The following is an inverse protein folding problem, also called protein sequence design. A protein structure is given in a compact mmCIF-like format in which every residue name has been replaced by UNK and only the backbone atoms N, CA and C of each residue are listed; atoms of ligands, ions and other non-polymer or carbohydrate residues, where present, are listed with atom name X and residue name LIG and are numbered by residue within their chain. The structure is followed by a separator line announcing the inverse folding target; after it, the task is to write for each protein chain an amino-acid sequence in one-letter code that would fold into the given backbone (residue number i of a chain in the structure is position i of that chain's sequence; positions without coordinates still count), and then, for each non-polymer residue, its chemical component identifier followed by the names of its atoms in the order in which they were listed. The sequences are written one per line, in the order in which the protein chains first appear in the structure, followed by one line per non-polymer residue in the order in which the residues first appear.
data_IF_081736265896
#
_entry.id   IF_081736265896
#
_cell.length_a   1.000
_cell.length_b   1.000
_cell.length_c   1.000
_cell.angle_alpha   90.00
_cell.angle_beta   90.00
_cell.angle_gamma   90.00
#
_symmetry.space_group_name_H-M   'P 1'
#
loop_
_entity.id
_entity.type
_entity.pdbx_description
1 polymer ?
#
# COMPACT_ATOMS: atom_id res chain seq x y z
N UNK A 1 -26.13 -23.31 -11.08
CA UNK A 1 -24.48 -23.36 -11.20
C UNK A 1 -23.68 -22.26 -10.47
N UNK A 2 -23.15 -23.13 -9.72
CA UNK A 2 -22.20 -22.22 -8.62
C UNK A 2 -21.12 -21.48 -9.38
N UNK A 3 -20.67 -20.41 -9.26
CA UNK A 3 -20.05 -19.63 -9.76
C UNK A 3 -18.23 -19.85 -9.58
N UNK A 4 -17.88 -19.96 -10.63
CA UNK A 4 -16.39 -20.28 -10.27
C UNK A 4 -15.64 -19.08 -9.20
N UNK A 5 -15.07 -19.69 -8.26
CA UNK A 5 -14.76 -18.82 -7.53
C UNK A 5 -13.37 -18.06 -8.30
N UNK A 6 -13.07 -16.78 -8.24
CA UNK A 6 -12.07 -16.20 -9.35
C UNK A 6 -10.84 -16.52 -8.28
N UNK A 7 -9.75 -16.80 -8.64
CA UNK A 7 -8.29 -16.66 -7.95
C UNK A 7 -7.73 -15.47 -8.33
N UNK A 8 -7.91 -15.09 -6.63
CA UNK A 8 -7.30 -13.97 -6.25
C UNK A 8 -5.99 -13.90 -6.51
N UNK A 9 -5.31 -12.74 -7.35
CA UNK A 9 -3.98 -12.56 -7.29
C UNK A 9 -3.35 -12.11 -5.78
N UNK A 10 -2.66 -13.15 -5.41
CA UNK A 10 -2.31 -12.46 -3.81
C UNK A 10 -1.37 -11.08 -3.85
N UNK A 11 -0.50 -10.89 -4.94
CA UNK A 11 -0.05 -9.66 -5.01
C UNK A 11 -0.55 -8.46 -5.96
N UNK A 12 -1.94 -8.15 -5.57
CA UNK A 12 -3.12 -7.28 -6.27
C UNK A 12 -4.11 -7.36 -5.53
N UNK A 13 -5.11 -6.28 -5.07
CA UNK A 13 -6.36 -6.14 -4.43
C UNK A 13 -6.93 -4.63 -4.95
N UNK A 14 -8.19 -4.67 -4.17
CA UNK A 14 -8.78 -3.09 -4.31
C UNK A 14 -9.41 -2.78 -3.08
N UNK A 15 -8.75 -1.53 -2.77
CA UNK A 15 -9.98 -1.30 -1.14
C UNK A 15 -10.22 0.12 -1.22
N UNK A 16 -11.32 1.01 -1.15
CA UNK A 16 -11.47 2.07 -0.76
C UNK A 16 -10.54 2.91 -0.04
N UNK A 17 -10.32 4.06 -0.41
CA UNK A 17 -9.08 5.09 0.75
C UNK A 17 -9.68 7.14 0.22
N UNK A 18 -9.73 7.27 1.09
CA UNK A 18 -10.59 8.77 0.88
C UNK A 18 -11.73 8.88 0.35
N UNK A 19 -12.25 7.63 0.14
CA UNK A 19 -14.43 7.19 -0.65
C UNK A 19 -13.94 6.68 -1.57
N UNK A 20 -12.47 6.71 -1.96
CA UNK A 20 -12.28 6.34 -3.69
C UNK A 20 -11.98 4.64 -3.88
N UNK A 21 -11.57 4.11 -5.04
CA UNK A 21 -11.46 2.69 -5.05
C UNK A 21 -10.27 3.07 -5.84
N UNK A 22 -9.20 2.11 -4.93
CA UNK A 22 -7.71 2.40 -5.45
C UNK A 22 -7.26 0.74 -5.33
N UNK A 23 -6.64 0.40 -6.80
CA UNK A 23 -5.47 -0.92 -6.84
C UNK A 23 -4.25 -0.52 -6.26
N UNK A 24 -4.07 -1.41 -5.37
CA UNK A 24 -2.85 -2.06 -4.80
C UNK A 24 -2.47 -2.85 -5.34
N UNK A 25 -1.23 -2.94 -5.78
CA UNK A 25 -0.19 -3.62 -6.23
C UNK A 25 1.10 -4.23 -5.61
N UNK A 26 1.28 -4.82 -5.60
CA UNK A 26 3.24 -5.77 -4.63
C UNK A 26 3.67 -6.13 -6.27
N UNK A 27 4.72 -4.93 -6.40
CA UNK A 27 5.30 -5.27 -8.02
C UNK A 27 6.77 -5.59 -7.46
N UNK A 28 7.30 -6.69 -8.56
CA UNK A 28 8.68 -6.84 -8.77
C UNK A 28 9.74 -5.54 -8.83
N UNK A 29 10.74 -5.74 -8.14
CA UNK A 29 11.99 -4.56 -7.92
C UNK A 29 12.24 -4.17 -9.20
N UNK A 30 11.97 -4.58 -10.63
CA UNK A 30 12.07 -3.50 -12.24
C UNK A 30 10.93 -3.08 -12.13
N UNK A 31 9.95 -3.04 -11.82
CA UNK A 31 8.26 -2.58 -12.31
C UNK A 31 8.73 -1.44 -11.30
N UNK A 32 9.35 -1.24 -10.39
CA UNK A 32 9.44 0.66 -9.95
C UNK A 32 10.63 1.36 -9.64
N UNK A 33 11.15 1.94 -9.72
CA UNK A 33 12.69 2.96 -9.95
C UNK A 33 13.32 2.36 -8.69
N UNK A 34 14.78 2.39 -8.42
CA UNK A 34 15.09 1.66 -7.81
C UNK A 34 15.67 2.74 -6.47
N UNK A 35 15.18 4.08 -7.08
CA UNK A 35 15.35 5.03 -5.77
C UNK A 35 14.06 5.28 -4.52
N UNK A 36 12.93 4.35 -5.02
CA UNK A 36 11.85 4.38 -4.28
C UNK A 36 11.73 3.03 -3.78
N UNK A 37 10.85 2.47 -3.18
CA UNK A 37 10.19 1.21 -2.61
C UNK A 37 8.80 0.82 -3.06
N UNK A 38 8.14 2.23 -2.95
CA UNK A 38 6.83 2.03 -3.48
C UNK A 38 6.13 3.35 -3.88
N UNK A 39 5.19 3.80 -4.82
CA UNK A 39 4.69 5.31 -4.76
C UNK A 39 3.42 4.80 -5.16
N UNK A 40 2.36 6.22 -5.48
CA UNK A 40 1.02 6.13 -5.02
C UNK A 40 1.06 7.22 -6.40
N UNK A 41 -0.30 7.13 -7.28
CA UNK A 41 -0.85 7.87 -8.04
C UNK A 41 -1.83 8.58 -7.51
N UNK A 42 -1.91 9.44 -8.61
CA UNK A 42 -3.15 11.03 -7.83
C UNK A 42 -4.51 10.12 -7.53
N UNK A 43 -5.78 10.77 -6.54
CA UNK A 43 -6.69 10.60 -7.08
C UNK A 43 -7.33 10.40 -8.10
N UNK A 44 -7.55 11.41 -9.14
CA UNK A 44 -8.15 12.17 -10.49
C UNK A 44 -7.62 10.80 -11.41
N UNK A 45 -6.78 10.17 -11.07
CA UNK A 45 -6.20 9.24 -12.42
C UNK A 45 -7.12 8.02 -12.20
N UNK A 46 -7.81 7.61 -13.35
CA UNK A 46 -9.14 6.86 -13.95
C UNK A 46 -9.09 5.76 -12.96
N UNK A 47 -7.79 4.83 -13.06
CA UNK A 47 -7.60 4.12 -11.89
C UNK A 47 -6.24 4.24 -11.22
N UNK A 48 -6.19 5.08 -9.82
CA UNK A 48 -5.31 5.41 -8.68
C UNK A 48 -4.83 4.04 -8.32
N UNK A 49 -3.41 3.88 -8.56
CA UNK A 49 -3.13 2.86 -8.28
C UNK A 49 -1.90 3.51 -6.86
N UNK A 50 -1.78 2.23 -5.80
CA UNK A 50 -0.70 2.26 -5.13
C UNK A 50 0.24 0.90 -5.96
N UNK A 51 1.65 0.95 -5.62
CA UNK A 51 2.36 0.19 -5.83
C UNK A 51 3.25 0.01 -4.53
N UNK A 52 3.70 -1.10 -4.46
CA UNK A 52 4.74 -1.40 -3.38
C UNK A 52 5.58 -2.78 -3.85
N UNK A 53 6.73 -2.40 -3.90
CA UNK A 53 7.57 -3.54 -3.67
C UNK A 53 7.62 -4.40 -2.92
N UNK A 54 7.46 -5.86 -3.55
CA UNK A 54 7.31 -6.95 -3.16
C UNK A 54 8.18 -7.87 -2.42
N UNK A 55 9.40 -7.40 -2.33
CA UNK A 55 10.52 -7.66 -1.24
C UNK A 55 11.06 -6.89 -0.43
N UNK A 56 10.29 -5.85 -0.11
CA UNK A 56 10.14 -5.09 1.28
C UNK A 56 9.20 -5.97 2.45
N UNK A 57 9.50 -6.24 3.46
CA UNK A 57 9.00 -7.21 4.66
C UNK A 57 8.81 -6.76 6.40
N UNK A 58 8.28 -7.05 7.01
CA UNK A 58 8.09 -6.89 7.88
C UNK A 58 7.37 -5.47 8.23
N UNK A 59 7.68 -4.94 9.32
CA UNK A 59 7.51 -3.52 9.58
C UNK A 59 7.93 -2.65 8.79
N UNK A 60 9.29 -2.59 7.74
CA UNK A 60 9.34 -1.74 6.65
C UNK A 60 8.24 -1.90 5.88
N UNK A 61 7.59 -3.07 5.54
CA UNK A 61 6.26 -3.23 4.36
C UNK A 61 4.86 -2.73 4.95
N UNK A 62 4.55 -2.87 6.34
CA UNK A 62 3.77 -2.28 6.82
C UNK A 62 3.99 -0.73 6.92
N UNK A 63 4.93 0.18 7.24
CA UNK A 63 5.12 1.60 7.36
C UNK A 63 4.59 1.98 5.58
N UNK A 64 5.34 1.05 4.91
CA UNK A 64 5.19 1.68 3.36
C UNK A 64 3.51 1.26 2.83
N UNK A 65 3.04 0.22 3.49
CA UNK A 65 1.85 0.67 2.99
C UNK A 65 0.99 1.57 3.43
N UNK A 66 1.44 2.14 4.95
CA UNK A 66 0.45 2.94 5.56
C UNK A 66 0.92 4.39 5.15
N UNK A 67 2.00 4.69 4.80
CA UNK A 67 2.38 5.86 3.69
C UNK A 67 2.42 6.17 2.44
N UNK A 68 2.37 4.78 1.70
CA UNK A 68 1.21 4.92 0.44
C UNK A 68 -0.18 5.47 0.08
N UNK A 69 -0.89 4.65 1.31
CA UNK A 69 -2.23 5.00 1.83
C UNK A 69 -2.80 6.52 2.24
N UNK A 70 -1.51 7.21 3.22
CA UNK A 70 -1.41 8.40 3.56
C UNK A 70 -1.62 9.32 2.70
N UNK A 71 -0.67 9.08 1.28
CA UNK A 71 -0.85 9.87 -0.21
C UNK A 71 -2.20 9.76 -0.42
N UNK A 72 -2.65 8.40 -0.73
CA UNK A 72 -3.82 8.25 -1.53
C UNK A 72 -4.64 9.63 -0.21
N UNK A 73 -4.77 9.22 0.52
CA UNK A 73 -6.35 9.78 1.35
C UNK A 73 -6.14 11.23 1.58
N UNK A 74 -4.92 11.61 2.01
CA UNK A 74 -4.47 12.70 1.90
C UNK A 74 -3.62 13.71 1.23
N UNK A 75 -4.04 13.62 -0.13
CA UNK A 75 -2.98 14.01 -1.06
C UNK A 75 -1.74 15.26 -1.17
N UNK A 76 -3.10 16.48 -0.29
CA UNK A 76 -2.05 17.59 -0.16
C UNK A 76 -1.03 17.79 0.67
N UNK A 77 -0.95 16.77 1.60
CA UNK A 77 -0.17 16.67 3.10
C UNK A 77 1.07 16.43 2.62
N UNK A 78 2.21 17.10 3.22
CA UNK A 78 3.63 17.29 3.13
C UNK A 78 4.04 15.74 3.32
N UNK A 79 5.16 15.29 2.87
CA UNK A 79 5.63 14.68 2.77
C UNK A 79 6.11 13.95 4.33
N UNK A 80 6.73 15.49 4.79
CA UNK A 80 7.00 15.36 6.08
C UNK A 80 6.17 14.66 7.11
N UNK A 81 5.14 15.05 7.01
CA UNK A 81 4.01 14.39 7.73
C UNK A 81 3.56 13.38 7.49
N UNK A 82 3.46 12.55 6.37
CA UNK A 82 3.53 11.63 5.87
C UNK A 82 4.25 10.22 6.28
N UNK A 83 4.91 10.80 6.47
CA UNK A 83 6.51 10.12 6.34
C UNK A 83 6.40 9.78 7.75
N UNK A 84 6.52 10.52 8.88
CA UNK A 84 6.54 10.59 10.26
C UNK A 84 5.15 9.68 10.85
N UNK A 85 3.71 10.23 10.31
CA UNK A 85 2.60 9.66 10.70
C UNK A 85 2.69 8.56 10.37
N UNK A 86 3.15 8.04 9.08
CA UNK A 86 3.17 6.38 8.80
C UNK A 86 3.72 5.63 9.73
N UNK A 87 5.28 6.05 10.14
CA UNK A 87 6.30 5.35 10.58
C UNK A 87 5.89 5.38 12.32
N UNK A 88 5.26 6.04 13.10
CA UNK A 88 4.01 5.89 13.89
C UNK A 88 2.82 5.18 14.29
N UNK A 89 2.40 4.98 12.83
CA UNK A 89 1.19 4.79 13.08
C UNK A 89 2.15 2.95 12.59
N UNK A 90 2.75 2.71 12.05
CA UNK A 90 3.25 0.99 11.56
C UNK A 90 3.94 0.50 13.02
N UNK A 91 4.44 1.49 13.67
CA UNK A 91 5.37 1.03 15.11
C UNK A 91 4.40 0.78 16.30
N UNK A 92 3.52 1.52 16.36
CA UNK A 92 2.03 0.98 16.99
C UNK A 92 1.42 -0.20 16.62
N UNK A 93 1.19 -0.62 15.41
CA UNK A 93 0.76 -1.44 15.26
C UNK A 93 1.57 -3.06 15.38
N UNK A 94 3.17 -2.74 15.02
CA UNK A 94 3.75 -3.46 15.53
C UNK A 94 3.76 -3.91 16.77
N UNK A 95 4.02 -3.14 17.35
CA UNK A 95 4.22 -3.15 19.07
C UNK A 95 2.52 -4.21 19.67
N UNK A 96 1.49 -3.63 19.16
CA UNK A 96 0.57 -4.48 19.17
C UNK A 96 0.50 -5.74 18.77
N UNK A 97 1.31 -6.33 18.26
CA UNK A 97 1.39 -7.54 17.37
C UNK A 97 0.87 -7.85 16.32
N UNK A 98 0.26 -6.69 15.10
CA UNK A 98 0.12 -7.38 14.09
C UNK A 98 1.28 -7.78 13.14
N UNK A 99 1.14 -8.48 12.78
CA UNK A 99 1.77 -9.32 11.20
C UNK A 99 1.12 -9.94 10.05
N UNK A 100 2.05 -9.76 9.26
CA UNK A 100 1.26 -10.32 7.82
C UNK A 100 1.22 -12.24 8.06
N UNK A 101 -0.16 -12.12 8.06
CA UNK A 101 -0.36 -13.70 7.61
C UNK A 101 0.24 -14.40 6.63
N UNK A 102 1.16 -15.30 6.33
CA UNK A 102 1.63 -15.92 5.25
C UNK A 102 0.75 -17.40 5.31
N UNK A 103 -0.11 -17.24 3.78
CA UNK A 103 -1.01 -18.19 3.10
C UNK A 103 -0.04 -18.74 2.10
#
# INVERSE_FOLDING_TARGET
VAKRKQKQDPNALTTKLGGKEWHIKFVRSREIPSDRWGDCGHPEDPQPTIRVRRAVEGKNRMDLIIHEALHAIYPDETEEMVNRSATEIANLLWACGYRRVEM
#
